data_IF_171958961215
#
_entry.id   IF_171958961215
#
_cell.length_a   1.000
_cell.length_b   1.000
_cell.length_c   1.000
_cell.angle_alpha   90.00
_cell.angle_beta   90.00
_cell.angle_gamma   90.00
#
_symmetry.space_group_name_H-M   'P 1'
#
loop_
_entity.id
_entity.type
_entity.pdbx_description
1 polymer ?
#
# COMPACT_ATOMS: atom_id res chain seq x y z
N UNK A 1 -73.19 -21.02 0.28
CA UNK A 1 -71.81 -20.70 0.78
C UNK A 1 -70.57 -20.93 0.64
N UNK A 2 -69.80 -19.65 -0.58
CA UNK A 2 -68.86 -19.80 -0.65
C UNK A 2 -67.70 -20.92 -0.60
N UNK A 3 -67.06 -20.88 -1.74
CA UNK A 3 -66.30 -21.94 -2.11
C UNK A 3 -64.40 -21.21 -1.15
N UNK A 4 -63.40 -22.44 -1.43
CA UNK A 4 -61.67 -21.92 -1.62
C UNK A 4 -61.11 -23.34 -1.49
N UNK A 5 -60.33 -23.74 -2.37
CA UNK A 5 -59.29 -24.70 -2.21
C UNK A 5 -57.67 -24.17 -1.55
N UNK A 6 -57.59 -24.50 -0.95
CA UNK A 6 -56.06 -24.18 -0.63
C UNK A 6 -54.83 -25.77 -0.08
N UNK A 7 -53.56 -25.58 -0.30
CA UNK A 7 -52.63 -26.39 -0.60
C UNK A 7 -51.97 -26.60 0.75
N UNK A 8 -51.62 -28.21 0.78
CA UNK A 8 -50.53 -28.40 2.03
C UNK A 8 -49.03 -27.94 1.35
N UNK A 9 -48.77 -26.76 1.37
CA UNK A 9 -47.49 -26.79 0.82
C UNK A 9 -46.07 -27.10 2.30
N UNK A 10 -45.33 -28.19 2.00
CA UNK A 10 -44.42 -28.59 2.55
C UNK A 10 -42.88 -27.17 2.76
N UNK A 11 -42.75 -26.72 3.53
CA UNK A 11 -41.93 -26.00 3.93
C UNK A 11 -40.38 -26.55 3.76
N UNK A 12 -39.22 -26.13 2.87
CA UNK A 12 -38.00 -26.80 2.64
C UNK A 12 -36.80 -26.17 3.91
N UNK A 13 -36.10 -26.93 4.39
CA UNK A 13 -35.30 -26.45 5.39
C UNK A 13 -34.48 -24.77 4.76
N UNK A 14 -34.12 -24.07 5.37
CA UNK A 14 -33.71 -22.13 4.94
C UNK A 14 -32.56 -22.78 5.45
N UNK A 15 -31.20 -22.55 4.38
CA UNK A 15 -29.62 -22.55 4.39
C UNK A 15 -29.45 -21.23 5.06
N UNK A 16 -29.39 -20.95 6.18
CA UNK A 16 -29.22 -19.66 6.53
C UNK A 16 -27.69 -19.42 6.30
N UNK A 17 -27.53 -18.76 5.19
CA UNK A 17 -26.10 -17.89 4.90
C UNK A 17 -25.76 -16.74 5.53
N UNK A 18 -24.93 -16.58 6.51
CA UNK A 18 -24.81 -15.67 7.01
C UNK A 18 -23.27 -14.62 6.10
N UNK A 19 -23.91 -13.66 5.48
CA UNK A 19 -23.01 -12.80 4.86
C UNK A 19 -21.91 -12.50 6.01
N UNK A 20 -20.81 -12.40 6.01
CA UNK A 20 -19.92 -11.71 6.70
C UNK A 20 -19.66 -9.79 5.95
N UNK A 21 -19.94 -9.34 6.59
CA UNK A 21 -19.77 -7.72 6.38
C UNK A 21 -18.27 -7.70 5.76
N UNK A 22 -18.16 -7.58 4.43
CA UNK A 22 -16.69 -6.90 3.96
C UNK A 22 -16.32 -5.63 4.31
N UNK A 23 -15.63 -6.04 5.35
CA UNK A 23 -14.62 -4.76 5.57
C UNK A 23 -13.69 -4.97 4.67
N UNK A 24 -13.66 -4.74 3.42
CA UNK A 24 -12.70 -5.13 2.74
C UNK A 24 -11.79 -3.54 2.25
N UNK A 25 -10.98 -2.90 2.96
CA UNK A 25 -10.58 -2.58 2.77
C UNK A 25 -9.40 -2.43 1.50
N UNK A 26 -9.46 -1.07 0.88
CA UNK A 26 -9.19 -1.05 -0.65
C UNK A 26 -7.73 -1.99 -0.71
N UNK A 27 -7.31 -2.57 -1.61
CA UNK A 27 -5.99 -3.10 -1.84
C UNK A 27 -5.53 -2.01 -3.04
N UNK A 28 -4.86 -1.62 -1.91
CA UNK A 28 -3.67 -0.74 -2.92
C UNK A 28 -2.54 -0.97 -3.61
N UNK A 29 -2.73 -0.69 -4.70
CA UNK A 29 -1.86 -1.59 -6.01
C UNK A 29 -1.06 -2.66 -5.79
N UNK A 30 -1.58 -4.03 -6.68
CA UNK A 30 -0.98 -4.73 -6.94
C UNK A 30 0.51 -4.31 -8.09
N UNK A 31 1.76 -3.96 -7.31
CA UNK A 31 2.84 -4.07 -8.12
C UNK A 31 3.59 -4.52 -7.34
N UNK A 32 3.98 -5.59 -6.27
CA UNK A 32 4.76 -6.38 -5.93
C UNK A 32 4.59 -7.57 -6.15
N UNK A 33 4.08 -8.51 -6.83
CA UNK A 33 4.01 -9.81 -7.05
C UNK A 33 3.53 -10.15 -8.74
N UNK A 34 3.67 -9.08 -9.56
CA UNK A 34 3.27 -9.36 -10.95
C UNK A 34 4.60 -9.42 -12.21
N UNK A 35 5.43 -10.15 -11.56
CA UNK A 35 6.73 -10.00 -13.17
C UNK A 35 6.94 -11.66 -12.68
N UNK A 36 6.45 -12.34 -11.87
CA UNK A 36 7.11 -14.19 -11.84
C UNK A 36 6.19 -14.79 -12.22
N UNK A 37 6.37 -15.49 -13.43
CA UNK A 37 5.09 -16.19 -14.36
C UNK A 37 4.55 -17.23 -13.41
N UNK A 38 3.13 -17.03 -13.24
CA UNK A 38 2.62 -18.10 -12.84
C UNK A 38 2.62 -19.60 -13.15
N UNK A 39 3.30 -20.11 -12.91
CA UNK A 39 4.30 -21.54 -13.28
C UNK A 39 5.51 -22.13 -12.87
N UNK A 40 5.11 -23.02 -11.79
CA UNK A 40 6.17 -23.63 -10.86
C UNK A 40 7.40 -22.88 -10.12
N UNK A 41 6.84 -22.27 -8.72
CA UNK A 41 7.16 -22.17 -7.87
C UNK A 41 7.22 -23.21 -6.93
N UNK A 42 8.24 -24.19 -6.47
CA UNK A 42 8.24 -24.83 -5.23
C UNK A 42 7.53 -24.22 -3.41
N UNK A 43 6.78 -25.34 -2.89
CA UNK A 43 6.58 -24.81 -1.50
C UNK A 43 7.22 -24.32 -0.73
N UNK A 44 8.23 -24.11 -1.37
CA UNK A 44 9.65 -23.62 -0.28
C UNK A 44 10.15 -21.79 -0.22
N UNK A 45 9.06 -21.31 -1.32
CA UNK A 45 9.10 -19.40 -1.21
C UNK A 45 7.51 -19.45 -0.73
N UNK A 46 6.95 -19.16 0.07
CA UNK A 46 5.66 -18.58 0.67
C UNK A 46 6.14 -17.13 1.02
N UNK A 47 6.08 -16.40 0.24
CA UNK A 47 6.14 -14.60 0.53
C UNK A 47 5.91 -14.56 1.98
N UNK A 48 4.45 -15.01 2.60
CA UNK A 48 3.49 -14.86 3.58
C UNK A 48 4.84 -15.23 4.75
N UNK A 49 5.82 -16.38 4.85
CA UNK A 49 6.45 -16.72 5.82
C UNK A 49 7.73 -16.44 5.59
N UNK A 50 8.04 -16.24 4.61
CA UNK A 50 9.47 -15.77 3.87
C UNK A 50 9.79 -14.52 3.49
N UNK A 51 9.01 -13.78 3.38
CA UNK A 51 9.16 -12.36 2.92
C UNK A 51 9.42 -12.04 2.08
N UNK A 52 9.77 -10.68 1.36
CA UNK A 52 10.52 -10.53 0.52
C UNK A 52 11.57 -9.72 0.86
N UNK A 53 12.87 -10.38 0.32
CA UNK A 53 14.43 -9.53 0.36
C UNK A 53 14.33 -8.14 0.25
N UNK A 54 15.56 -6.83 0.78
CA UNK A 54 15.92 -5.89 0.51
C UNK A 54 15.88 -5.75 -1.42
N UNK A 55 16.78 -6.51 -1.43
CA UNK A 55 16.96 -5.94 -3.14
C UNK A 55 15.80 -6.61 -4.35
N UNK A 56 15.05 -7.35 -3.69
CA UNK A 56 13.98 -7.48 -5.06
C UNK A 56 12.60 -6.67 -4.83
N UNK A 57 12.76 -5.61 -3.44
CA UNK A 57 11.76 -4.27 -3.47
C UNK A 57 11.61 -3.75 -5.10
N UNK A 58 10.99 -3.23 -4.81
CA UNK A 58 10.13 -2.57 -6.60
C UNK A 58 10.60 -0.99 -6.25
N UNK A 59 11.17 -1.43 -6.11
CA UNK A 59 11.79 0.64 -5.58
C UNK A 59 13.14 1.09 -6.20
N UNK A 60 14.27 1.83 -6.43
CA UNK A 60 15.18 2.63 -6.44
C UNK A 60 15.98 1.90 -5.89
N UNK A 61 17.38 1.11 -6.78
CA UNK A 61 18.78 1.05 -5.78
C UNK A 61 19.27 1.91 -4.24
N UNK A 62 19.50 2.97 -4.57
CA UNK A 62 19.19 4.29 -3.82
C UNK A 62 18.45 4.37 -2.73
N UNK A 63 17.26 3.64 -3.05
CA UNK A 63 16.12 3.23 -1.37
C UNK A 63 16.68 2.23 -0.93
N UNK A 64 17.25 0.96 -1.61
CA UNK A 64 17.34 -0.14 -0.93
C UNK A 64 18.58 0.21 0.07
N UNK A 65 19.42 0.43 -1.01
CA UNK A 65 20.60 0.93 0.21
C UNK A 65 20.61 1.91 1.14
N UNK A 66 19.65 2.71 1.32
CA UNK A 66 19.35 3.55 2.15
C UNK A 66 18.21 2.66 3.47
N UNK A 67 17.58 1.94 2.89
CA UNK A 67 16.75 1.00 4.10
C UNK A 67 18.01 0.00 5.08
N UNK A 68 18.82 -0.71 3.98
CA UNK A 68 19.69 -1.49 4.74
C UNK A 68 20.59 -0.82 5.45
N UNK A 69 20.98 0.31 5.34
CA UNK A 69 21.96 1.21 5.96
C UNK A 69 21.66 1.88 7.52
N UNK A 70 20.20 2.36 7.28
CA UNK A 70 19.08 2.15 8.12
C UNK A 70 19.06 1.34 9.26
N UNK A 71 18.69 0.23 8.96
CA UNK A 71 18.50 -1.05 9.36
C UNK A 71 20.13 -1.28 10.54
N UNK A 72 21.11 -1.28 9.52
CA UNK A 72 22.03 -1.38 9.98
C UNK A 72 22.72 -0.99 11.02
N UNK A 73 22.06 0.47 11.29
CA UNK A 73 22.51 1.70 12.02
C UNK A 73 21.81 1.78 13.18
N UNK A 74 20.32 0.31 13.46
CA UNK A 74 19.80 0.32 14.51
C UNK A 74 18.87 1.05 14.61
N UNK A 75 18.69 1.97 13.84
CA UNK A 75 17.28 2.85 13.32
C UNK A 75 16.01 1.52 13.67
N UNK A 76 14.56 2.34 14.16
CA UNK A 76 13.71 2.13 14.47
C UNK A 76 12.73 1.49 12.53
N UNK A 77 13.22 2.93 11.51
CA UNK A 77 12.01 2.38 10.52
C UNK A 77 12.89 3.69 9.68
N UNK A 78 13.02 2.93 8.52
CA UNK A 78 13.69 3.88 7.42
C UNK A 78 12.00 4.81 6.45
N UNK A 79 12.47 6.06 6.08
CA UNK A 79 11.28 7.03 5.52
C UNK A 79 12.09 7.04 3.71
N UNK A 80 10.88 7.10 3.03
CA UNK A 80 11.41 6.93 1.42
C UNK A 80 10.10 7.22 0.79
N UNK A 81 10.46 8.02 -0.59
CA UNK A 81 9.07 7.43 -1.45
C UNK A 81 9.55 6.60 -2.75
N UNK A 82 8.65 6.65 -3.30
CA UNK A 82 8.26 4.90 -4.00
C UNK A 82 9.47 5.38 -4.98
N UNK A 83 9.95 6.75 -5.68
CA UNK A 83 10.97 7.18 -6.90
C UNK A 83 12.16 7.38 -6.06
N UNK A 84 12.44 7.40 -4.81
CA UNK A 84 13.53 7.87 -4.15
C UNK A 84 14.23 9.21 -4.67
N UNK A 85 12.55 10.33 -4.99
CA UNK A 85 12.88 11.51 -4.75
C UNK A 85 12.55 12.60 -3.79
N UNK A 86 12.99 13.58 -3.25
CA UNK A 86 12.06 14.27 -2.05
C UNK A 86 10.84 15.09 -2.51
N UNK A 87 10.26 15.43 -1.78
CA UNK A 87 9.09 16.56 -1.86
C UNK A 87 9.49 17.71 -2.46
N UNK A 88 11.04 18.14 -2.32
CA UNK A 88 11.05 19.53 -2.24
C UNK A 88 11.19 19.78 -3.83
N UNK A 89 11.75 18.44 -4.54
CA UNK A 89 11.87 18.33 -6.17
C UNK A 89 10.76 18.64 -6.80
N UNK A 90 9.81 18.62 -6.24
CA UNK A 90 8.13 18.27 -6.89
C UNK A 90 8.15 20.33 -7.46
N UNK A 91 8.89 21.03 -6.87
CA UNK A 91 9.36 22.28 -7.47
C UNK A 91 9.63 22.78 -8.47
N UNK A 92 10.74 21.93 -9.00
CA UNK A 92 11.32 21.58 -10.22
C UNK A 92 10.22 20.94 -11.31
N UNK A 93 9.59 20.45 -11.16
CA UNK A 93 8.77 20.06 -12.34
C UNK A 93 6.91 19.86 -12.57
N UNK A 94 6.70 21.09 -11.38
CA UNK A 94 5.48 20.83 -11.31
C UNK A 94 5.26 22.61 -11.70
N UNK A 95 4.27 22.91 -12.19
CA UNK A 95 3.54 24.75 -11.86
C UNK A 95 3.25 25.22 -10.74
N UNK A 96 3.64 26.31 -10.33
CA UNK A 96 3.67 26.54 -8.88
C UNK A 96 2.39 26.24 -8.33
N UNK A 97 1.32 26.62 -8.93
CA UNK A 97 -0.03 26.54 -8.70
C UNK A 97 -0.33 24.72 -8.28
N UNK A 98 0.28 23.91 -8.96
CA UNK A 98 -0.32 22.88 -8.70
C UNK A 98 1.05 22.27 -7.07
N UNK A 99 1.92 22.57 -6.94
CA UNK A 99 2.71 22.66 -6.13
C UNK A 99 1.98 22.87 -4.66
N UNK A 100 1.10 24.71 -5.03
CA UNK A 100 0.48 24.90 -3.47
C UNK A 100 -0.71 24.12 -2.78
N UNK A 101 -1.39 23.18 -4.07
CA UNK A 101 -2.06 22.27 -3.29
C UNK A 101 -1.52 20.99 -3.30
N UNK A 102 0.06 20.44 -3.32
CA UNK A 102 0.70 19.81 -2.97
C UNK A 102 0.94 19.31 -1.54
N UNK A 103 0.94 18.14 -0.86
CA UNK A 103 1.80 18.04 0.05
C UNK A 103 2.58 16.66 0.54
N UNK A 104 2.77 16.63 2.00
CA UNK A 104 3.45 14.67 1.74
C UNK A 104 2.74 13.92 2.49
N UNK A 105 2.54 12.97 2.99
CA UNK A 105 2.11 12.41 3.58
C UNK A 105 2.55 10.80 4.03
N UNK A 106 2.62 10.31 5.45
CA UNK A 106 3.48 8.82 5.18
C UNK A 106 2.72 7.90 5.56
N UNK A 107 3.11 7.19 5.39
CA UNK A 107 2.09 5.62 5.75
C UNK A 107 3.59 4.17 5.88
N UNK A 108 2.97 3.59 7.01
CA UNK A 108 3.85 2.26 6.82
C UNK A 108 3.30 1.03 6.49
N UNK A 109 4.36 1.02 5.53
CA UNK A 109 4.16 -0.08 4.14
C UNK A 109 4.74 -1.53 4.17
N UNK A 110 5.56 -1.31 5.20
CA UNK A 110 6.43 -3.02 5.17
C UNK A 110 6.85 -3.22 6.49
N UNK A 111 7.08 -4.46 7.23
CA UNK A 111 7.68 -4.89 8.30
C UNK A 111 8.87 -5.58 7.80
N UNK A 112 10.06 -4.92 8.34
CA UNK A 112 11.16 -6.26 7.67
C UNK A 112 12.25 -6.72 9.04
N UNK A 113 12.72 -7.54 9.04
CA UNK A 113 12.99 -8.56 10.08
C UNK A 113 14.89 -7.73 9.99
N UNK A 114 15.47 -7.33 11.59
CA UNK A 114 16.49 -6.67 11.37
C UNK A 114 17.87 -7.78 11.05
N UNK A 115 17.11 -9.48 11.03
CA UNK A 115 18.28 -10.74 11.19
C UNK A 115 18.58 -10.76 10.12
N UNK A 116 17.61 -11.27 9.24
CA UNK A 116 17.56 -11.45 7.74
C UNK A 116 17.46 -10.81 6.51
N UNK A 117 17.21 -9.16 7.03
CA UNK A 117 16.76 -7.90 6.22
C UNK A 117 15.59 -8.29 5.16
N UNK A 118 14.75 -9.64 5.75
CA UNK A 118 13.85 -9.54 4.55
C UNK A 118 11.99 -8.98 5.24
N UNK A 119 11.74 -8.39 4.34
CA UNK A 119 10.78 -7.66 4.20
C UNK A 119 8.96 -8.35 4.15
N UNK A 120 8.08 -7.93 5.09
CA UNK A 120 6.68 -8.65 4.99
C UNK A 120 5.59 -7.17 4.65
N UNK A 121 4.37 -7.91 4.41
CA UNK A 121 3.77 -6.87 4.21
C UNK A 121 2.61 -6.46 5.29
N UNK A 122 2.70 -6.99 6.49
CA UNK A 122 1.98 -7.03 8.53
C UNK A 122 2.60 -7.47 9.05
N UNK A 123 3.02 -6.12 10.13
CA UNK A 123 3.67 -7.34 11.21
C UNK A 123 3.44 -7.99 11.77
N UNK A 124 2.02 -9.12 11.82
CA UNK A 124 1.79 -10.09 12.01
C UNK A 124 2.65 -11.18 11.06
N UNK A 125 2.93 -11.50 10.27
CA UNK A 125 3.52 -12.44 9.13
C UNK A 125 5.18 -12.25 9.72
N UNK A 126 5.41 -10.65 9.65
CA UNK A 126 7.21 -10.92 10.66
C UNK A 126 7.09 -11.11 11.76
N UNK A 127 6.21 -11.29 12.75
CA UNK A 127 6.48 -11.99 13.78
C UNK A 127 6.44 -13.44 13.65
N UNK A 128 5.37 -14.15 12.78
CA UNK A 128 5.45 -15.69 12.51
C UNK A 128 6.47 -15.91 12.10
N UNK A 129 7.24 -14.94 11.15
CA UNK A 129 9.06 -15.56 10.89
C UNK A 129 9.83 -15.67 11.78
N UNK A 130 9.55 -14.32 12.39
CA UNK A 130 10.72 -14.17 14.23
C UNK A 130 10.56 -15.33 14.32
N UNK A 131 9.53 -16.07 15.28
CA UNK A 131 8.63 -17.09 15.99
C UNK A 131 9.24 -18.67 15.38
N UNK A 132 9.10 -18.65 14.13
CA UNK A 132 9.60 -19.76 13.37
C UNK A 132 10.90 -20.02 12.17
N UNK A 133 11.87 -19.07 11.77
CA UNK A 133 12.57 -19.24 11.06
C UNK A 133 13.83 -18.43 12.04
N UNK A 134 13.63 -16.90 12.27
CA UNK A 134 14.43 -16.05 12.53
C UNK A 134 14.18 -15.65 14.57
N UNK A 135 14.68 -16.69 15.22
CA UNK A 135 14.35 -17.27 16.65
C UNK A 135 15.21 -16.37 17.05
N UNK A 136 14.74 -15.40 18.51
CA UNK A 136 15.49 -14.69 18.93
C UNK A 136 15.78 -13.08 18.45
N UNK A 137 15.21 -13.07 17.62
CA UNK A 137 14.82 -11.57 17.34
C UNK A 137 13.31 -11.03 17.49
N UNK A 138 12.76 -9.91 18.23
CA UNK A 138 12.05 -9.28 18.93
C UNK A 138 11.36 -8.17 18.07
N UNK A 139 13.20 -7.68 17.38
CA UNK A 139 12.64 -5.76 16.73
C UNK A 139 12.40 -5.85 15.36
N UNK A 140 11.54 -5.18 15.30
CA UNK A 140 10.31 -4.59 13.98
C UNK A 140 11.04 -3.20 13.41
N UNK A 141 11.95 -3.60 12.02
CA UNK A 141 11.87 -2.15 11.48
C UNK A 141 10.95 -1.69 10.56
N UNK A 142 10.16 -0.61 10.52
CA UNK A 142 9.46 -0.33 9.68
C UNK A 142 10.10 0.27 8.80
N UNK A 143 9.03 -0.10 7.32
CA UNK A 143 9.60 0.78 5.77
C UNK A 143 8.11 1.40 5.73
N UNK A 144 8.67 2.98 5.78
CA UNK A 144 7.38 4.63 5.78
C UNK A 144 7.88 4.73 4.51
N UNK A 145 6.83 4.61 3.49
CA UNK A 145 6.50 5.47 2.60
C UNK A 145 6.03 7.13 2.73
N UNK A 146 6.57 7.52 1.89
CA UNK A 146 6.18 8.81 2.25
C UNK A 146 5.15 9.47 0.50
N UNK A 147 4.50 9.78 0.47
CA UNK A 147 3.02 10.03 -0.78
C UNK A 147 3.26 11.35 -1.07
N UNK A 148 2.84 11.79 -1.83
CA UNK A 148 2.55 12.76 -2.81
C UNK A 148 1.13 12.80 -2.57
N UNK A 149 0.70 13.93 -1.49
CA UNK A 149 -0.84 14.40 -1.52
C UNK A 149 -0.95 15.30 -2.36
N UNK A 150 -1.67 15.60 -2.92
CA UNK A 150 -2.89 16.16 -3.66
C UNK A 150 -4.40 16.79 -2.39
N UNK A 151 -3.71 18.14 -2.10
CA UNK A 151 -4.65 18.55 -0.80
C UNK A 151 -6.17 18.95 -1.62
N UNK A 152 -5.97 19.57 -2.93
CA UNK A 152 -7.24 19.97 -3.74
C UNK A 152 -8.09 18.56 -4.11
N UNK A 153 -8.00 17.55 -4.41
CA UNK A 153 -8.34 16.37 -4.65
C UNK A 153 -8.56 15.11 -3.80
N UNK A 154 -7.69 15.41 -2.63
CA UNK A 154 -7.37 14.31 -1.51
C UNK A 154 -7.22 12.97 -2.08
N UNK A 155 -6.30 12.81 -3.13
CA UNK A 155 -5.56 11.91 -3.33
C UNK A 155 -4.15 12.08 -3.28
N UNK A 156 -3.52 10.47 -3.23
CA UNK A 156 -2.37 10.48 -2.97
C UNK A 156 -1.19 9.91 -4.07
N UNK A 157 -0.34 10.09 -3.95
CA UNK A 157 0.74 9.28 -5.41
C UNK A 157 2.15 8.86 -5.03
N UNK A 158 2.57 7.64 -4.82
CA UNK A 158 3.41 7.03 -4.78
C UNK A 158 5.07 7.62 -5.38
N UNK A 159 4.96 7.67 -6.97
CA UNK A 159 5.72 8.67 -7.70
C UNK A 159 5.31 10.12 -8.18
N UNK A 160 6.86 11.13 -8.30
CA UNK A 160 6.43 12.30 -8.48
C UNK A 160 5.87 12.26 -10.41
N UNK A 161 6.27 11.03 -11.18
CA UNK A 161 5.70 10.97 -12.55
C UNK A 161 4.05 10.93 -12.54
N UNK A 162 3.68 10.20 -11.23
CA UNK A 162 2.17 9.60 -11.06
C UNK A 162 1.43 11.21 -11.00
N UNK A 163 2.41 11.79 -10.08
CA UNK A 163 1.67 12.78 -9.08
C UNK A 163 1.10 14.13 -10.36
N UNK A 164 2.76 13.88 -11.15
CA UNK A 164 2.45 15.34 -12.45
C UNK A 164 1.58 15.04 -13.33
N UNK A 165 1.23 13.42 -13.74
CA UNK A 165 0.13 12.83 -14.36
C UNK A 165 -1.25 13.74 -14.14
N UNK A 166 -1.54 13.30 -12.46
CA UNK A 166 -2.86 13.62 -12.30
C UNK A 166 -2.78 14.96 -12.25
N UNK A 167 -1.89 16.42 -11.81
CA UNK A 167 -1.80 17.72 -12.29
C UNK A 167 -2.42 17.88 -13.44
N UNK A 168 -1.74 17.04 -14.62
CA UNK A 168 -2.45 17.39 -15.66
C UNK A 168 -3.66 17.34 -16.82
N UNK A 169 -4.88 16.05 -15.54
CA UNK A 169 -5.97 16.07 -15.66
C UNK A 169 -6.53 17.12 -15.30
N UNK A 170 -8.11 17.31 -16.15
CA UNK A 170 -8.96 18.41 -16.18
C UNK A 170 -10.20 18.34 -14.44
N UNK A 171 -10.15 16.96 -14.46
CA UNK A 171 -10.64 17.24 -12.27
C UNK A 171 -10.15 18.03 -11.93
N UNK A 172 -8.58 17.59 -11.51
CA UNK A 172 -7.57 18.30 -10.67
C UNK A 172 -7.30 19.56 -10.97
N UNK A 173 -7.60 20.33 -12.28
CA UNK A 173 -7.71 21.97 -12.61
C UNK A 173 -9.12 22.39 -12.19
N UNK A 174 -10.04 21.95 -12.31
CA UNK A 174 -10.88 22.27 -12.04
C UNK A 174 -11.12 22.50 -10.43
N UNK A 175 -10.58 21.08 -9.15
CA UNK A 175 -10.44 21.00 -8.06
C UNK A 175 -9.63 21.77 -7.65
N UNK A 176 -8.18 22.02 -7.96
CA UNK A 176 -6.77 23.06 -7.82
C UNK A 176 -8.00 24.73 -7.55
N UNK A 177 -8.47 25.49 -8.63
CA UNK A 177 -9.12 26.41 -8.88
C UNK A 177 -9.93 26.97 -7.35
N UNK A 178 -10.85 25.85 -7.07
CA UNK A 178 -11.38 25.77 -6.01
C UNK A 178 -10.86 25.50 -4.63
N UNK A 179 -9.25 25.04 -4.44
CA UNK A 179 -8.68 25.35 -3.69
C UNK A 179 -7.83 25.99 -3.51
N UNK A 180 -7.32 26.78 -4.59
CA UNK A 180 -6.87 28.39 -4.37
C UNK A 180 -7.92 29.60 -4.28
N UNK A 181 -9.12 29.12 -3.97
CA UNK A 181 -9.86 29.93 -3.55
C UNK A 181 -10.52 30.95 -5.08
N UNK A 182 -9.98 30.53 -6.56
CA UNK A 182 -10.60 31.20 -7.38
C UNK A 182 -11.87 30.77 -7.71
N UNK A 183 -12.89 31.24 -7.46
CA UNK A 183 -14.28 31.19 -7.68
C UNK A 183 -14.52 30.58 -9.18
N UNK A 184 -14.85 29.56 -9.97
CA UNK A 184 -15.02 29.24 -11.48
C UNK A 184 -16.57 30.21 -12.00
#
# INVERSE_FOLDING_TARGET
MKAIRDRRTMKPPSVSTSSPGSNAMPPFPYNFLYSIRSGLAPIMYDPNLMGTPIPMLQIPESVMAQITTDMSSGRESSKFTQDGKTFQQLVAILPLRDFQCAGSTDSEVGWACPQCTNVFQQEQLLKNHQRLICQGCDSVFKLVQTHYQCRACNAKFGAQTEFRVHCDTLEHQAAREVFLGRTV
#
